data_IF_868969658239
#
_entry.id   IF_868969658239
#
_cell.length_a   1.000
_cell.length_b   1.000
_cell.length_c   1.000
_cell.angle_alpha   90.00
_cell.angle_beta   90.00
_cell.angle_gamma   90.00
#
_symmetry.space_group_name_H-M   'P 1'
#
loop_
_entity.id
_entity.type
_entity.pdbx_description
1 polymer ?
#
# COMPACT_ATOMS: atom_id res chain seq x y z
N UNK A 1 5.95 -29.20 28.57
CA UNK A 1 5.83 -27.82 28.12
C UNK A 1 6.74 -28.16 26.78
N UNK A 2 6.09 -28.46 25.59
CA UNK A 2 6.98 -28.80 24.35
C UNK A 2 7.21 -27.17 23.85
N UNK A 3 8.36 -27.04 24.01
CA UNK A 3 8.89 -25.45 23.46
C UNK A 3 8.39 -25.39 21.70
N UNK A 4 7.93 -24.09 21.46
CA UNK A 4 7.19 -24.23 20.58
C UNK A 4 8.32 -24.46 19.08
N UNK A 5 8.06 -25.28 18.23
CA UNK A 5 8.77 -25.36 17.13
C UNK A 5 9.03 -24.02 16.49
N UNK A 6 10.35 -24.12 15.97
CA UNK A 6 10.44 -22.76 15.66
C UNK A 6 9.59 -22.37 13.73
N UNK A 7 8.90 -21.75 13.73
CA UNK A 7 8.13 -21.05 12.93
C UNK A 7 8.97 -20.44 12.09
N UNK A 8 9.07 -20.54 10.75
CA UNK A 8 9.64 -19.72 9.57
C UNK A 8 8.56 -18.96 8.90
N UNK A 9 8.93 -17.34 8.86
CA UNK A 9 8.13 -16.44 8.43
C UNK A 9 8.58 -16.27 7.33
N UNK A 10 7.48 -15.14 7.05
CA UNK A 10 7.85 -15.27 4.87
C UNK A 10 9.10 -14.32 4.95
N UNK A 11 9.07 -13.07 5.41
CA UNK A 11 10.48 -11.81 5.24
C UNK A 11 10.38 -12.01 6.53
N UNK A 12 11.94 -11.22 6.63
CA UNK A 12 12.52 -10.96 8.16
C UNK A 12 13.47 -9.45 7.51
N UNK A 13 12.48 -8.18 7.98
CA UNK A 13 13.48 -6.47 7.66
C UNK A 13 14.24 -6.91 9.01
N UNK A 14 15.60 -6.22 8.25
CA UNK A 14 16.51 -6.67 9.51
C UNK A 14 17.01 -5.70 10.27
N UNK A 15 17.49 -4.68 10.95
CA UNK A 15 18.05 -4.00 11.76
C UNK A 15 17.33 -2.57 11.42
N UNK A 16 15.74 -2.47 11.61
CA UNK A 16 14.91 -1.43 11.05
C UNK A 16 14.70 -0.34 12.01
N UNK A 17 14.95 1.06 12.18
CA UNK A 17 14.44 1.58 12.94
C UNK A 17 12.91 2.07 12.59
N UNK A 18 12.22 1.33 13.40
CA UNK A 18 10.78 1.19 13.48
C UNK A 18 9.64 2.56 14.31
N UNK A 19 9.08 3.10 13.77
CA UNK A 19 8.50 4.01 14.17
C UNK A 19 6.99 4.25 14.75
N UNK A 20 7.03 4.17 15.92
CA UNK A 20 5.87 4.29 16.66
C UNK A 20 5.27 5.65 16.11
N UNK A 21 3.82 5.36 15.38
CA UNK A 21 3.72 6.85 14.98
C UNK A 21 2.68 7.24 16.17
N UNK A 22 1.80 6.40 17.00
CA UNK A 22 1.61 6.76 18.49
C UNK A 22 1.96 8.05 19.57
N UNK A 23 3.59 7.39 19.76
CA UNK A 23 4.26 7.92 20.51
C UNK A 23 5.51 8.59 20.23
N UNK A 24 5.78 8.38 18.67
CA UNK A 24 6.68 9.13 18.01
C UNK A 24 8.20 8.32 18.58
N UNK A 25 8.18 7.17 18.94
CA UNK A 25 9.33 6.51 19.17
C UNK A 25 10.25 5.80 17.91
N UNK A 26 11.66 5.65 17.93
CA UNK A 26 12.32 5.26 16.97
C UNK A 26 12.60 3.93 17.71
N UNK A 27 12.66 2.80 17.82
CA UNK A 27 13.08 1.93 17.80
C UNK A 27 13.93 0.97 16.84
N UNK A 28 15.28 0.03 17.28
CA UNK A 28 15.87 -0.58 16.26
C UNK A 28 14.86 -2.20 16.54
N UNK A 29 14.79 -2.64 15.66
CA UNK A 29 14.52 -3.99 15.69
C UNK A 29 13.75 -4.56 14.05
N UNK A 30 13.71 -6.24 14.36
CA UNK A 30 13.56 -6.92 13.01
C UNK A 30 12.16 -7.28 12.72
N UNK A 31 11.65 -7.03 12.01
CA UNK A 31 10.01 -6.98 11.89
C UNK A 31 9.90 -8.15 11.25
N UNK A 32 8.73 -8.99 11.49
CA UNK A 32 8.98 -10.74 11.01
C UNK A 32 7.32 -10.20 10.09
N UNK A 33 7.09 -10.90 8.92
CA UNK A 33 6.21 -10.96 8.07
C UNK A 33 5.25 -12.37 7.64
N UNK A 34 4.60 -12.19 8.04
CA UNK A 34 3.68 -13.45 7.18
C UNK A 34 2.39 -13.73 6.79
N UNK A 35 1.66 -13.91 5.50
CA UNK A 35 0.26 -13.85 4.85
C UNK A 35 -0.16 -12.38 5.15
N UNK A 36 1.10 -11.45 4.66
CA UNK A 36 0.61 -10.18 4.37
C UNK A 36 0.81 -9.42 5.74
N UNK A 37 1.19 -10.34 6.84
CA UNK A 37 0.53 -9.09 7.63
C UNK A 37 1.85 -9.05 8.56
N UNK A 38 1.98 -8.04 9.75
CA UNK A 38 2.83 -8.09 10.39
C UNK A 38 3.06 -9.09 11.88
N UNK A 39 3.64 -10.13 11.66
CA UNK A 39 3.76 -10.94 12.56
C UNK A 39 3.90 -10.63 13.93
N UNK A 40 5.42 -10.11 14.25
CA UNK A 40 5.79 -9.10 15.20
C UNK A 40 7.24 -8.40 15.00
N UNK A 41 8.11 -8.60 16.01
CA UNK A 41 9.21 -8.46 16.39
C UNK A 41 10.01 -9.90 17.07
N UNK A 42 11.40 -9.92 16.14
CA UNK A 42 12.16 -10.99 16.84
C UNK A 42 13.26 -11.63 16.29
N UNK A 43 13.81 -12.64 16.00
CA UNK A 43 15.42 -13.62 15.50
C UNK A 43 14.72 -14.50 15.08
N UNK A 44 13.42 -14.62 14.75
CA UNK A 44 13.15 -15.76 14.48
C UNK A 44 13.39 -16.07 12.57
N UNK A 45 13.88 -17.37 12.28
CA UNK A 45 14.05 -17.20 10.75
C UNK A 45 12.98 -17.21 9.84
N UNK A 46 13.15 -16.38 8.39
CA UNK A 46 12.28 -16.18 7.23
C UNK A 46 12.92 -16.62 6.55
N UNK A 47 11.86 -17.33 5.43
CA UNK A 47 12.50 -17.23 3.84
C UNK A 47 13.06 -16.42 3.11
N UNK A 48 13.18 -15.25 3.11
CA UNK A 48 13.50 -13.81 2.50
C UNK A 48 13.69 -13.11 3.73
N UNK A 49 15.35 -12.37 3.41
CA UNK A 49 15.42 -11.25 4.03
C UNK A 49 15.62 -10.03 4.00
N UNK A 50 15.43 -8.87 4.37
CA UNK A 50 15.91 -7.66 4.01
C UNK A 50 16.51 -7.05 4.91
N UNK A 51 17.52 -6.39 4.66
CA UNK A 51 18.34 -5.43 5.36
C UNK A 51 17.91 -3.92 5.45
N UNK A 52 17.52 -3.28 6.24
CA UNK A 52 17.60 -1.98 6.48
C UNK A 52 18.53 -0.86 6.85
N UNK A 53 19.71 -1.81 7.06
CA UNK A 53 20.81 -0.52 7.36
C UNK A 53 20.39 0.41 8.15
N UNK A 54 19.45 0.56 8.90
CA UNK A 54 19.39 1.50 10.01
C UNK A 54 17.58 2.66 9.42
N UNK A 55 17.62 2.22 8.25
CA UNK A 55 16.68 3.16 7.71
C UNK A 55 15.49 2.93 8.51
N UNK A 56 14.40 4.02 8.43
CA UNK A 56 13.50 4.41 9.15
C UNK A 56 12.16 3.23 8.22
N UNK A 57 11.45 2.62 9.35
CA UNK A 57 10.58 1.90 8.52
C UNK A 57 9.18 2.37 9.57
N UNK A 58 8.66 2.57 8.48
CA UNK A 58 6.99 3.05 9.07
C UNK A 58 5.99 2.66 8.43
N UNK A 59 4.79 2.76 8.96
CA UNK A 59 3.60 2.45 8.08
C UNK A 59 3.77 3.26 6.49
N UNK A 60 2.91 2.64 5.45
CA UNK A 60 2.85 3.07 4.33
C UNK A 60 2.14 4.51 4.68
N UNK A 61 2.26 5.14 3.71
CA UNK A 61 1.53 6.51 3.53
C UNK A 61 -0.19 6.34 2.78
N UNK A 62 -1.28 7.14 3.31
CA UNK A 62 -2.43 6.80 3.02
C UNK A 62 -3.45 8.46 2.59
N UNK A 63 -3.36 8.96 1.30
CA UNK A 63 -3.46 10.42 0.71
C UNK A 63 -5.71 9.77 1.05
N UNK A 64 -6.08 10.92 1.61
CA UNK A 64 -7.29 10.67 1.74
C UNK A 64 -8.08 11.23 0.72
N UNK A 65 -7.52 12.30 -0.13
CA UNK A 65 -8.05 13.20 -1.09
C UNK A 65 -7.14 13.55 -2.43
N UNK A 66 -7.66 12.57 -3.45
CA UNK A 66 -6.62 12.67 -4.71
C UNK A 66 -7.80 12.79 -5.77
N UNK A 67 -7.40 13.64 -6.81
CA UNK A 67 -8.27 13.68 -7.89
C UNK A 67 -7.41 13.06 -9.09
N UNK A 68 -7.69 11.61 -9.25
CA UNK A 68 -6.52 10.87 -10.06
C UNK A 68 -6.51 11.91 -11.53
N UNK A 69 -8.17 12.54 -11.88
CA UNK A 69 -8.38 12.77 -13.33
C UNK A 69 -7.45 13.99 -13.39
N UNK A 70 -7.14 15.03 -12.48
CA UNK A 70 -6.44 16.54 -12.65
C UNK A 70 -4.99 15.83 -13.52
N UNK A 71 -4.27 14.64 -13.15
CA UNK A 71 -3.08 14.27 -13.60
C UNK A 71 -2.97 13.69 -15.47
N UNK A 72 -4.63 14.00 -15.71
CA UNK A 72 -5.05 12.65 -16.94
C UNK A 72 -4.26 11.55 -16.73
N UNK A 73 -4.30 10.56 -15.62
CA UNK A 73 -3.42 9.45 -15.74
C UNK A 73 -4.59 8.66 -15.19
N UNK A 74 -4.80 7.46 -15.97
CA UNK A 74 -5.02 5.89 -15.41
C UNK A 74 -5.01 5.46 -14.06
N UNK A 75 -5.65 5.12 -13.09
CA UNK A 75 -5.28 4.76 -11.81
C UNK A 75 -4.16 3.74 -11.84
N UNK A 76 -3.75 2.86 -12.68
CA UNK A 76 -2.70 2.56 -12.77
C UNK A 76 -1.08 3.36 -12.76
N UNK A 77 -1.37 4.13 -13.78
CA UNK A 77 -0.54 4.89 -14.11
C UNK A 77 0.00 5.86 -12.69
N UNK A 78 -1.26 5.98 -12.06
CA UNK A 78 -1.40 7.14 -10.65
C UNK A 78 -0.05 5.90 -9.77
N UNK A 79 -0.85 4.98 -9.61
CA UNK A 79 -0.27 3.50 -8.51
C UNK A 79 1.07 3.79 -8.92
N UNK A 80 1.83 3.58 -10.43
CA UNK A 80 3.12 3.71 -10.35
C UNK A 80 3.87 4.33 -10.47
N UNK A 81 3.39 5.70 -10.31
CA UNK A 81 3.71 6.98 -10.18
C UNK A 81 3.98 7.40 -8.20
N UNK A 82 3.00 6.85 -7.28
CA UNK A 82 2.92 7.34 -6.15
C UNK A 82 3.54 6.13 -5.00
N UNK A 83 3.71 5.23 -5.53
CA UNK A 83 4.06 3.60 -5.02
C UNK A 83 5.37 3.90 -4.63
N UNK A 84 6.31 4.46 -5.38
CA UNK A 84 7.83 4.15 -5.08
C UNK A 84 8.21 5.34 -3.90
N UNK A 85 7.51 6.90 -3.76
CA UNK A 85 7.09 7.66 -2.58
C UNK A 85 6.46 7.03 -1.03
N UNK A 86 6.01 5.91 -1.53
CA UNK A 86 5.53 4.98 0.13
C UNK A 86 3.58 5.07 0.11
N UNK A 87 3.18 6.23 -0.99
CA UNK A 87 1.18 5.98 -0.86
C UNK A 87 1.40 4.42 -1.48
N UNK A 88 0.33 3.76 -0.71
CA UNK A 88 -0.05 2.88 -0.83
C UNK A 88 -1.62 2.49 -0.64
N UNK A 89 -2.24 3.45 -0.10
CA UNK A 89 -3.48 3.29 -0.48
C UNK A 89 -3.73 4.95 -0.61
N UNK A 90 -4.70 5.28 -1.77
CA UNK A 90 -5.25 6.74 -1.98
C UNK A 90 -6.76 6.42 -2.00
N UNK A 91 -7.28 7.36 -1.14
CA UNK A 91 -9.01 7.61 -2.05
C UNK A 91 -9.00 8.41 -2.98
N UNK A 92 -10.16 8.31 -4.11
CA UNK A 92 -9.77 9.49 -4.83
C UNK A 92 -11.68 9.32 -5.45
N UNK A 93 -12.02 10.80 -5.68
CA UNK A 93 -13.34 10.94 -5.80
C UNK A 93 -13.20 11.23 -7.28
N UNK A 94 -13.77 10.41 -8.00
CA UNK A 94 -13.99 10.57 -9.51
C UNK A 94 -15.21 11.32 -10.14
N UNK A 95 -15.05 12.32 -9.16
CA UNK A 95 -16.29 13.40 -9.84
C UNK A 95 -15.79 14.31 -11.10
N UNK A 96 -14.77 13.99 -11.74
CA UNK A 96 -14.55 14.40 -13.18
C UNK A 96 -14.55 13.90 -13.67
N UNK A 97 -14.47 12.38 -13.49
CA UNK A 97 -14.95 10.69 -14.58
C UNK A 97 -16.20 10.50 -15.01
N UNK A 98 -17.24 11.07 -13.65
CA UNK A 98 -18.30 10.53 -13.49
C UNK A 98 -18.92 12.14 -14.29
N UNK A 99 -19.06 13.45 -14.20
CA UNK A 99 -19.32 14.20 -15.09
C UNK A 99 -18.87 13.84 -16.91
N UNK A 100 -18.10 13.27 -17.14
CA UNK A 100 -17.71 12.65 -18.12
C UNK A 100 -18.60 11.08 -18.93
N UNK A 101 -18.69 10.63 -18.03
CA UNK A 101 -19.71 9.11 -18.19
C UNK A 101 -21.14 9.74 -18.06
N UNK A 102 -21.47 11.10 -17.07
CA UNK A 102 -23.48 11.23 -17.40
C UNK A 102 -23.57 11.79 -18.89
N UNK A 103 -22.45 13.15 -19.06
CA UNK A 103 -22.46 13.50 -20.77
C UNK A 103 -22.16 12.73 -21.88
N UNK A 104 -21.43 11.65 -21.77
CA UNK A 104 -21.63 10.65 -22.82
C UNK A 104 -22.78 9.55 -22.80
N UNK A 105 -23.39 9.31 -21.60
CA UNK A 105 -24.12 8.27 -21.28
C UNK A 105 -25.77 9.79 -22.23
N UNK A 106 -25.72 10.44 -21.87
CA UNK A 106 -26.49 11.73 -22.58
C UNK A 106 -26.38 11.48 -24.30
N UNK A 107 -25.89 11.54 -24.75
CA UNK A 107 -24.92 11.32 -26.37
C UNK A 107 -24.89 9.86 -26.71
N UNK A 108 -26.03 8.79 -26.04
CA UNK A 108 -25.75 7.59 -26.65
C UNK A 108 -23.80 6.64 -26.41
N UNK A 109 -22.85 7.27 -25.92
CA UNK A 109 -21.91 6.78 -26.46
C UNK A 109 -21.28 5.95 -25.07
N UNK A 110 -20.61 4.81 -25.64
CA UNK A 110 -19.91 4.00 -24.46
C UNK A 110 -19.02 4.65 -23.23
N UNK A 111 -19.40 3.65 -22.13
CA UNK A 111 -18.62 4.40 -20.74
C UNK A 111 -17.29 4.16 -20.67
N UNK A 112 -15.83 4.79 -20.26
CA UNK A 112 -14.28 4.20 -21.11
C UNK A 112 -14.12 3.43 -19.59
N UNK A 113 -13.74 2.32 -20.41
CA UNK A 113 -13.04 1.12 -20.26
C UNK A 113 -12.21 1.11 -19.05
N UNK A 114 -12.70 1.27 -17.86
CA UNK A 114 -11.42 0.71 -16.11
C UNK A 114 -11.94 0.80 -15.00
N UNK A 115 -12.67 1.34 -14.77
CA UNK A 115 -13.22 1.54 -13.44
C UNK A 115 -14.59 0.79 -12.98
N UNK A 116 -13.99 -0.36 -11.62
CA UNK A 116 -14.99 -1.19 -11.01
C UNK A 116 -15.22 0.17 -10.26
N UNK A 117 -16.11 1.01 -10.07
CA UNK A 117 -16.80 1.74 -9.02
C UNK A 117 -16.75 0.90 -7.17
N UNK A 118 -16.27 1.17 -6.23
CA UNK A 118 -17.04 0.36 -4.97
C UNK A 118 -17.19 2.14 -4.13
N UNK A 119 -18.73 2.21 -4.08
CA UNK A 119 -19.34 3.18 -2.85
C UNK A 119 -18.87 4.53 -2.99
N UNK A 120 -18.45 5.34 -4.61
CA UNK A 120 -17.75 6.66 -4.99
C UNK A 120 -16.43 6.81 -4.56
N UNK A 121 -15.63 5.77 -4.22
CA UNK A 121 -13.66 5.74 -4.41
C UNK A 121 -13.48 4.59 -4.87
N UNK A 122 -12.07 5.43 -5.88
CA UNK A 122 -11.35 4.31 -6.31
C UNK A 122 -9.91 3.53 -5.59
N UNK A 123 -10.63 2.62 -4.82
CA UNK A 123 -9.25 2.11 -4.21
C UNK A 123 -8.60 1.12 -4.93
N UNK A 124 -7.19 1.80 -5.28
CA UNK A 124 -6.01 1.49 -5.95
C UNK A 124 -5.26 0.57 -4.77
N UNK A 125 -4.78 -0.54 -4.56
CA UNK A 125 -4.26 -1.28 -4.10
C UNK A 125 -3.01 -1.62 -5.06
N UNK A 126 -2.06 -1.00 -5.17
CA UNK A 126 -0.71 -1.63 -5.87
C UNK A 126 -0.33 -3.14 -5.36
N UNK A 127 0.16 -3.92 -6.32
CA UNK A 127 0.86 -5.59 -5.65
C UNK A 127 1.56 -4.79 -4.66
N UNK A 128 1.61 -5.46 -3.57
CA UNK A 128 2.91 -5.89 -2.83
C UNK A 128 4.63 -5.85 -3.74
N UNK A 129 5.20 -4.89 -3.63
CA UNK A 129 6.71 -4.57 -4.40
C UNK A 129 7.45 -6.38 -3.90
N UNK A 130 7.59 -6.68 -4.59
CA UNK A 130 8.27 -8.14 -4.61
C UNK A 130 9.68 -7.66 -5.09
N UNK A 131 10.81 -7.44 -4.21
CA UNK A 131 11.44 -6.89 -4.64
C UNK A 131 13.24 -7.13 -3.61
#
# INVERSE_FOLDING_TARGET
MQSPKPKIHDLAILNARVLDVFTGALDTKTVLVEDVLIHGFGSEPAKETFEAKGAVLLPSLIDSNVHIESPMLSPASFASLVLPFGTTTVTADPHEMTNLRHARARRGLPGPPACREAHGAVLCSGPALRG
#
